data_IF_257624021021
#
_entry.id   IF_257624021021
#
_cell.length_a   1.000
_cell.length_b   1.000
_cell.length_c   1.000
_cell.angle_alpha   90.00
_cell.angle_beta   90.00
_cell.angle_gamma   90.00
#
_symmetry.space_group_name_H-M   'P 1'
#
loop_
_entity.id
_entity.type
_entity.pdbx_description
1 polymer ?
#
# COMPACT_ATOMS: atom_id res chain seq x y z
N UNK A 1 15.01 -23.47 11.10
CA UNK A 1 14.53 -22.05 10.28
C UNK A 1 13.67 -21.75 10.30
N UNK A 2 13.39 -20.05 10.40
CA UNK A 2 12.31 -19.46 10.96
C UNK A 2 11.37 -19.17 9.58
N UNK A 3 10.27 -19.74 9.45
CA UNK A 3 9.30 -19.73 8.22
C UNK A 3 9.61 -17.90 8.27
N UNK A 4 9.31 -17.49 6.94
CA UNK A 4 8.76 -15.99 6.89
C UNK A 4 7.46 -16.04 6.31
N UNK A 5 6.93 -14.92 6.88
CA UNK A 5 5.22 -15.14 5.83
C UNK A 5 5.13 -13.32 6.18
N UNK A 6 3.72 -13.17 5.01
CA UNK A 6 3.90 -11.87 5.01
C UNK A 6 2.56 -11.45 5.90
N UNK A 7 2.68 -10.31 6.45
CA UNK A 7 1.61 -10.06 7.35
C UNK A 7 1.61 -8.46 6.77
N UNK A 8 0.35 -8.25 6.90
CA UNK A 8 -1.01 -6.87 7.26
C UNK A 8 -0.76 -6.13 8.68
N UNK A 9 -0.28 -4.84 8.99
CA UNK A 9 -0.95 -4.72 10.30
C UNK A 9 -1.77 -3.20 9.65
N UNK A 10 -3.28 -2.93 10.12
CA UNK A 10 -3.54 -1.87 10.11
C UNK A 10 -3.76 -1.03 11.39
N UNK A 11 -3.40 -0.03 11.37
CA UNK A 11 -3.48 0.91 12.52
C UNK A 11 -4.11 2.53 12.63
N UNK A 12 -4.56 2.60 13.47
CA UNK A 12 -5.32 4.01 13.53
C UNK A 12 -4.62 4.95 14.69
N UNK A 13 -4.37 6.16 14.03
CA UNK A 13 -3.64 6.95 14.81
C UNK A 13 -4.46 7.88 14.97
N UNK A 14 -3.99 9.19 16.19
CA UNK A 14 -4.95 10.12 16.49
C UNK A 14 -5.15 11.00 15.49
N UNK A 15 -6.19 11.39 15.20
CA UNK A 15 -6.62 12.66 14.32
C UNK A 15 -6.52 14.18 14.50
N UNK A 16 -5.59 13.95 16.11
CA UNK A 16 -5.63 15.37 16.56
C UNK A 16 -4.35 15.78 16.62
N UNK A 17 -3.04 14.89 15.70
CA UNK A 17 -2.15 14.85 15.54
C UNK A 17 -2.06 15.57 14.02
N UNK A 18 -0.71 16.71 14.22
CA UNK A 18 -0.78 17.25 12.74
C UNK A 18 -0.14 16.12 12.21
N UNK A 19 -0.12 16.64 10.33
CA UNK A 19 0.56 15.70 9.30
C UNK A 19 1.99 15.04 9.53
N UNK A 20 2.94 15.85 9.66
CA UNK A 20 4.44 15.63 10.57
C UNK A 20 3.93 14.94 11.43
N UNK A 21 3.28 14.95 12.43
CA UNK A 21 3.71 13.80 13.77
C UNK A 21 2.95 12.25 13.32
N UNK A 22 2.13 12.56 12.53
CA UNK A 22 1.31 11.57 11.94
C UNK A 22 1.94 10.74 11.09
N UNK A 23 3.35 11.18 10.35
CA UNK A 23 4.40 10.90 9.27
C UNK A 23 5.41 10.82 10.39
N UNK A 24 5.43 10.71 11.27
CA UNK A 24 6.45 10.11 12.54
C UNK A 24 6.22 9.08 12.88
N UNK A 25 5.11 8.72 13.02
CA UNK A 25 4.23 7.53 13.77
C UNK A 25 4.40 6.25 12.94
N UNK A 26 4.18 6.49 11.32
CA UNK A 26 4.00 5.82 10.64
C UNK A 26 5.88 5.46 10.58
N UNK A 27 6.49 6.44 10.22
CA UNK A 27 8.09 6.13 10.08
C UNK A 27 8.48 4.96 11.28
N UNK A 28 8.58 5.44 12.33
CA UNK A 28 8.33 4.82 13.44
C UNK A 28 8.01 3.76 13.87
N UNK A 29 6.66 3.16 13.27
CA UNK A 29 6.72 1.80 13.20
C UNK A 29 7.17 1.19 11.91
N UNK A 30 7.37 1.59 10.75
CA UNK A 30 7.87 1.21 9.84
C UNK A 30 9.70 0.32 10.34
N UNK A 31 9.68 1.52 10.95
CA UNK A 31 11.69 1.46 11.31
C UNK A 31 11.64 0.26 12.60
N UNK A 32 10.50 0.40 13.47
CA UNK A 32 10.17 -0.53 14.60
C UNK A 32 10.97 -2.10 13.88
N UNK A 33 9.40 -2.08 12.76
CA UNK A 33 9.22 -3.40 11.71
C UNK A 33 10.90 -4.14 11.40
N UNK A 34 11.01 -2.83 10.37
CA UNK A 34 12.24 -3.61 9.46
C UNK A 34 14.05 -3.89 10.98
N UNK A 35 14.10 -2.67 12.27
CA UNK A 35 14.88 -3.16 13.37
C UNK A 35 14.41 -4.81 13.94
N UNK A 36 13.56 -5.08 13.70
CA UNK A 36 12.82 -6.59 14.73
C UNK A 36 13.20 -8.12 13.08
N UNK A 37 13.96 -7.11 11.83
CA UNK A 37 14.04 -8.37 11.09
C UNK A 37 12.77 -8.04 9.86
N UNK A 38 11.87 -7.81 9.99
CA UNK A 38 10.73 -7.28 9.27
C UNK A 38 11.01 -6.67 7.69
N UNK A 39 10.71 -7.09 6.45
CA UNK A 39 10.93 -5.86 5.62
C UNK A 39 9.89 -5.40 5.13
N UNK A 40 9.83 -4.45 4.95
CA UNK A 40 8.51 -3.82 4.45
C UNK A 40 8.07 -3.69 2.86
N UNK A 41 7.18 -4.02 2.59
CA UNK A 41 6.65 -4.36 1.28
C UNK A 41 5.94 -2.89 1.15
N UNK A 42 5.10 -2.42 1.44
CA UNK A 42 4.26 -1.90 1.23
C UNK A 42 3.69 -0.50 2.26
N UNK A 43 3.96 0.89 2.30
CA UNK A 43 2.91 1.47 3.40
C UNK A 43 1.80 2.19 2.88
N UNK A 44 0.62 2.35 3.40
CA UNK A 44 -0.41 2.87 2.86
C UNK A 44 -1.45 3.82 4.12
N UNK A 45 -1.52 5.04 3.45
CA UNK A 45 -1.55 6.12 3.90
C UNK A 45 -3.64 6.18 3.25
N UNK A 46 -4.40 5.55 4.15
CA UNK A 46 -5.92 5.76 4.03
C UNK A 46 -6.54 7.31 4.57
N UNK A 47 -5.66 7.73 4.95
CA UNK A 47 -6.51 9.49 5.59
C UNK A 47 -7.39 9.29 6.81
N UNK A 48 -7.46 10.52 7.27
CA UNK A 48 -8.20 11.08 8.50
C UNK A 48 -9.68 10.55 7.93
N UNK A 49 -10.48 9.80 8.86
CA UNK A 49 -11.53 9.16 8.57
C UNK A 49 -12.26 9.22 9.95
N UNK A 50 -13.92 9.43 9.52
CA UNK A 50 -14.67 8.87 10.96
C UNK A 50 -14.64 7.67 11.13
N UNK A 51 -14.80 7.70 12.81
CA UNK A 51 -14.95 6.18 13.29
C UNK A 51 -16.37 5.48 13.55
N UNK A 52 -16.70 4.19 12.99
CA UNK A 52 -18.13 3.90 13.90
C UNK A 52 -18.69 4.19 15.03
N UNK A 53 -17.46 3.62 16.58
CA UNK A 53 -17.50 4.22 17.56
C UNK A 53 -16.43 5.04 18.09
N UNK A 54 -16.97 6.38 18.93
CA UNK A 54 -15.56 6.43 20.06
C UNK A 54 -14.20 5.44 20.34
N UNK A 55 -13.55 5.74 20.03
CA UNK A 55 -12.43 5.20 20.95
C UNK A 55 -11.47 6.14 21.78
N UNK A 56 -11.58 5.99 22.87
CA UNK A 56 -10.73 6.83 23.96
C UNK A 56 -11.32 8.35 23.47
N UNK A 57 -12.17 8.39 23.51
CA UNK A 57 -13.36 9.65 23.41
C UNK A 57 -12.88 10.44 21.95
N UNK A 58 -12.36 10.06 21.10
CA UNK A 58 -12.13 10.00 20.08
C UNK A 58 -12.92 9.69 18.62
N UNK A 59 -13.79 10.49 17.26
CA UNK A 59 -14.44 9.83 16.87
C UNK A 59 -13.93 10.06 15.26
N UNK A 60 -12.86 10.64 15.23
CA UNK A 60 -11.84 10.40 13.99
C UNK A 60 -10.56 10.11 14.32
N UNK A 61 -9.82 9.30 13.36
CA UNK A 61 -8.03 8.57 13.44
C UNK A 61 -8.30 8.72 12.24
N UNK A 62 -6.32 8.67 11.91
CA UNK A 62 -5.63 8.77 10.17
C UNK A 62 -5.81 6.85 10.50
N UNK A 63 -5.72 6.79 9.19
CA UNK A 63 -5.74 4.81 9.05
C UNK A 63 -4.52 4.96 8.43
N UNK A 64 -4.02 4.04 8.87
CA UNK A 64 -2.06 3.82 8.02
C UNK A 64 -2.13 2.42 8.22
N UNK A 65 -1.82 1.81 7.09
CA UNK A 65 -1.73 0.28 6.67
C UNK A 65 -0.07 -0.12 6.27
N UNK A 66 0.52 -1.29 6.72
CA UNK A 66 1.70 -1.75 6.36
C UNK A 66 1.48 -3.29 5.67
N UNK A 67 2.14 -3.57 4.85
CA UNK A 67 2.51 -4.92 4.54
C UNK A 67 3.94 -5.13 4.46
N UNK A 68 4.33 -5.99 5.19
CA UNK A 68 5.65 -6.51 5.26
C UNK A 68 5.36 -7.34 5.73
N UNK A 69 6.97 -8.43 5.38
CA UNK A 69 7.32 -10.03 5.62
C UNK A 69 8.22 -9.92 6.92
N UNK A 70 8.06 -10.88 7.50
CA UNK A 70 8.54 -10.98 8.82
C UNK A 70 8.58 -12.77 9.40
N UNK A 71 9.03 -12.89 10.32
CA UNK A 71 9.42 -14.19 11.08
C UNK A 71 7.92 -14.13 12.15
N UNK A 72 7.56 -14.93 12.45
CA UNK A 72 6.23 -15.14 13.35
C UNK A 72 6.39 -14.85 14.69
N UNK A 73 8.05 -14.68 15.47
CA UNK A 73 8.77 -14.05 16.61
C UNK A 73 8.00 -12.26 16.27
N UNK A 74 8.37 -11.91 15.47
CA UNK A 74 8.36 -10.35 15.12
C UNK A 74 7.16 -10.03 15.63
N UNK A 75 5.90 -10.32 15.37
CA UNK A 75 4.37 -9.99 15.47
C UNK A 75 4.36 -9.74 16.79
N UNK A 76 4.25 -10.74 17.48
CA UNK A 76 3.91 -10.08 19.20
C UNK A 76 4.77 -8.85 19.36
N UNK A 77 6.08 -8.80 19.13
CA UNK A 77 6.95 -7.70 19.62
C UNK A 77 6.31 -6.50 19.00
N UNK A 78 5.46 -6.70 17.54
CA UNK A 78 5.31 -5.16 17.20
C UNK A 78 4.31 -4.93 17.59
N UNK A 79 2.93 -5.89 17.78
CA UNK A 79 1.81 -5.56 18.68
C UNK A 79 1.67 -4.98 19.86
N UNK A 80 3.32 -5.39 20.50
CA UNK A 80 3.28 -5.46 21.99
C UNK A 80 4.03 -3.59 21.85
N UNK A 81 4.34 -3.22 21.13
CA UNK A 81 5.01 -2.11 20.60
C UNK A 81 3.50 -1.05 20.57
N UNK A 82 2.62 -1.42 19.90
CA UNK A 82 1.62 -0.28 19.00
C UNK A 82 0.44 -0.53 20.17
N UNK A 83 0.83 -1.37 21.13
CA UNK A 83 -0.44 -1.24 22.75
C UNK A 83 0.72 0.09 23.13
N UNK A 84 1.58 -0.01 23.43
CA UNK A 84 2.64 1.18 24.40
C UNK A 84 2.56 2.48 23.42
N UNK A 85 1.99 2.74 22.36
CA UNK A 85 2.39 3.66 21.37
C UNK A 85 1.07 5.00 22.22
N UNK A 86 0.81 6.01 22.73
CA UNK A 86 -0.31 6.12 23.16
C UNK A 86 -1.04 7.34 21.98
N UNK A 87 -0.02 7.24 20.78
CA UNK A 87 -0.73 8.42 19.83
C UNK A 87 -1.79 6.75 18.82
N UNK A 88 -1.46 5.40 18.96
CA UNK A 88 -1.96 4.89 18.54
C UNK A 88 -3.15 4.52 18.69
N UNK A 89 -4.63 5.03 18.51
CA UNK A 89 -5.53 4.39 19.03
C UNK A 89 -6.23 3.05 19.46
N UNK A 90 -5.77 2.17 17.79
CA UNK A 90 -6.04 0.73 17.90
C UNK A 90 -5.37 0.28 16.74
N UNK A 91 -5.00 -1.16 16.81
CA UNK A 91 -4.58 -1.80 15.49
C UNK A 91 -4.92 -3.22 15.63
N UNK A 92 -4.53 -3.54 14.19
CA UNK A 92 -5.16 -4.99 13.74
C UNK A 92 -3.91 -5.76 12.58
N UNK A 93 -3.23 -6.62 13.17
CA UNK A 93 -2.02 -7.38 12.73
C UNK A 93 -2.92 -8.62 12.17
N UNK A 94 -2.74 -8.95 10.90
CA UNK A 94 -3.18 -10.28 10.21
C UNK A 94 -1.99 -10.95 9.42
N UNK A 95 -1.92 -12.38 8.95
CA UNK A 95 -1.07 -12.82 8.21
C UNK A 95 -2.32 -12.89 6.52
N UNK A 96 -0.99 -12.57 5.93
CA UNK A 96 -1.39 -12.88 4.33
C UNK A 96 -1.21 -13.64 3.82
N UNK A 97 -2.28 -14.54 3.46
CA UNK A 97 -1.90 -15.67 2.69
C UNK A 97 -1.36 -15.66 1.53
N UNK A 98 -0.16 -16.35 1.10
CA UNK A 98 0.04 -16.29 -0.10
C UNK A 98 -0.76 -16.39 -1.67
N UNK A 99 -1.42 -17.24 -1.31
CA UNK A 99 -2.98 -17.18 -2.62
C UNK A 99 -3.89 -15.92 -2.83
N UNK A 100 -3.92 -15.13 -1.57
CA UNK A 100 -4.70 -13.86 -1.50
C UNK A 100 -3.33 -13.03 -1.84
N UNK A 101 -2.25 -13.11 -1.79
CA UNK A 101 -1.55 -11.67 -2.19
C UNK A 101 -1.42 -11.87 -3.41
N UNK A 102 -0.91 -13.13 -4.13
CA UNK A 102 -0.89 -13.22 -5.55
C UNK A 102 -2.22 -12.78 -5.97
N UNK A 103 -3.43 -13.27 -5.61
CA UNK A 103 -4.60 -12.67 -6.25
C UNK A 103 -5.11 -11.31 -5.98
N UNK A 104 -4.48 -10.55 -4.96
CA UNK A 104 -4.44 -9.12 -5.31
C UNK A 104 -3.19 -8.50 -6.27
N UNK A 105 -2.40 -9.13 -6.40
CA UNK A 105 -1.61 -8.63 -7.52
C UNK A 105 -2.12 -9.16 -8.77
N UNK A 106 -2.73 -10.02 -9.02
CA UNK A 106 -3.56 -10.85 -9.81
C UNK A 106 -4.61 -9.28 -10.45
N UNK A 107 -5.12 -9.62 -9.68
CA UNK A 107 -6.56 -8.42 -9.59
C UNK A 107 -6.13 -7.16 -10.02
N UNK A 108 -4.77 -6.14 -8.97
CA UNK A 108 -4.40 -5.02 -9.84
C UNK A 108 -4.18 -5.10 -11.05
N UNK A 109 -3.30 -5.99 -11.66
CA UNK A 109 -2.87 -5.94 -12.91
C UNK A 109 -3.87 -5.71 -14.06
N UNK A 110 -4.97 -6.94 -13.58
CA UNK A 110 -6.22 -6.85 -14.53
C UNK A 110 -7.14 -5.55 -14.75
N UNK A 111 -6.88 -4.88 -13.66
CA UNK A 111 -7.81 -3.72 -13.33
C UNK A 111 -7.02 -2.23 -14.10
N UNK A 112 -5.75 -2.11 -14.15
CA UNK A 112 -4.59 -1.01 -13.85
C UNK A 112 -4.74 -0.30 -13.20
N UNK A 113 -5.27 -1.10 -11.81
CA UNK A 113 -5.45 -0.27 -10.74
C UNK A 113 -4.08 -0.49 -9.21
N UNK A 114 -3.70 0.49 -8.88
CA UNK A 114 -2.58 0.43 -8.01
C UNK A 114 -2.83 -0.53 -6.62
N UNK A 115 -2.08 -1.39 -6.27
CA UNK A 115 -2.73 -2.20 -5.42
C UNK A 115 -2.88 -1.25 -3.84
N UNK A 116 -2.49 -0.23 -3.56
CA UNK A 116 -2.59 0.48 -2.79
C UNK A 116 -3.88 1.01 -3.30
N UNK A 117 -4.85 1.51 -3.95
CA UNK A 117 -6.12 1.92 -3.95
C UNK A 117 -7.18 0.84 -3.99
N UNK A 118 -6.69 -0.54 -4.32
CA UNK A 118 -7.86 -1.42 -4.52
C UNK A 118 -8.36 -2.09 -2.48
N UNK A 119 -6.43 -1.67 -1.89
CA UNK A 119 -7.00 -1.55 -0.22
C UNK A 119 -7.64 -0.20 0.12
N UNK A 120 -7.51 0.61 -0.09
CA UNK A 120 -8.23 1.99 0.15
C UNK A 120 -10.01 2.22 0.11
N UNK A 121 -10.27 1.16 -0.67
CA UNK A 121 -11.71 1.49 -1.01
C UNK A 121 -11.82 2.70 -1.78
N UNK A 122 -11.02 3.35 -2.63
CA UNK A 122 -11.49 4.30 -3.51
C UNK A 122 -11.78 3.22 -4.75
N UNK A 123 -13.07 3.64 -5.03
CA UNK A 123 -13.68 2.93 -6.55
C UNK A 123 -12.80 4.33 -7.84
N UNK A 124 -12.19 3.54 -8.91
CA UNK A 124 -10.77 4.08 -9.67
C UNK A 124 -12.16 5.29 -10.06
N UNK A 125 -11.80 6.29 -10.22
CA UNK A 125 -12.19 7.13 -11.49
C UNK A 125 -11.95 6.24 -12.80
N UNK A 126 -12.22 5.97 -13.93
CA UNK A 126 -12.25 5.29 -14.98
C UNK A 126 -10.79 5.90 -14.97
N UNK A 127 -10.05 4.72 -15.44
CA UNK A 127 -8.69 5.22 -16.37
C UNK A 127 -8.78 5.58 -17.65
N UNK A 128 -9.09 7.37 -17.98
CA UNK A 128 -8.61 7.88 -19.28
C UNK A 128 -7.95 7.10 -19.72
N UNK A 129 -7.95 6.79 -20.73
CA UNK A 129 -6.76 5.77 -21.39
C UNK A 129 -5.56 6.77 -21.80
N UNK A 130 -4.59 6.92 -20.90
CA UNK A 130 -3.50 7.75 -21.92
C UNK A 130 -3.37 6.59 -23.01
N UNK A 131 -3.49 7.50 -23.93
CA UNK A 131 -3.09 7.17 -25.30
C UNK A 131 -1.49 6.72 -25.45
N UNK A 132 -0.85 5.64 -25.26
CA UNK A 132 0.82 5.63 -25.80
C UNK A 132 0.85 6.55 -26.66
N UNK A 133 1.26 7.91 -26.87
CA UNK A 133 1.99 9.08 -28.13
C UNK A 133 3.08 7.62 -28.32
N UNK A 134 3.16 6.60 -29.30
CA UNK A 134 4.36 6.34 -29.81
C UNK A 134 4.76 7.18 -30.63
N UNK A 135 5.81 7.97 -30.10
CA UNK A 135 6.61 8.74 -30.61
C UNK A 135 7.41 7.87 -31.94
N UNK A 136 7.31 8.45 -33.35
CA UNK A 136 7.41 7.29 -34.43
C UNK A 136 9.18 8.05 -34.40
N UNK A 137 10.15 6.56 -33.91
CA UNK A 137 11.33 6.74 -34.09
C UNK A 137 11.84 6.53 -35.67
N UNK A 138 12.26 7.80 -36.05
CA UNK A 138 12.81 8.38 -36.89
C UNK A 138 13.79 7.50 -37.37
N UNK A 139 14.43 6.52 -38.14
CA UNK A 139 15.10 6.10 -38.74
C UNK A 139 15.05 5.95 -39.84
N UNK A 140 16.37 7.34 -40.04
CA UNK A 140 16.81 7.49 -41.63
C UNK A 140 17.58 6.01 -41.86
N UNK A 141 16.79 6.29 -43.28
CA UNK A 141 17.29 5.10 -44.17
C UNK A 141 16.45 3.59 -44.53
N UNK A 142 15.57 3.92 -45.31
CA UNK A 142 14.82 2.79 -45.95
C UNK A 142 14.05 3.64 -47.29
N UNK A 143 14.71 3.88 -48.52
CA UNK A 143 13.99 4.46 -49.44
C UNK A 143 12.69 3.53 -49.30
N UNK A 144 11.50 4.03 -49.71
CA UNK A 144 10.37 3.53 -50.49
C UNK A 144 10.00 3.61 -51.46
N UNK A 145 10.23 2.64 -52.51
CA UNK A 145 9.44 2.60 -53.62
C UNK A 145 8.57 3.09 -53.70
N UNK A 146 7.42 3.69 -55.05
CA UNK A 146 5.97 3.72 -54.50
C UNK A 146 5.51 2.65 -55.78
N UNK A 147 4.62 1.92 -55.04
CA UNK A 147 3.96 0.85 -55.63
C UNK A 147 2.97 1.41 -56.19
N UNK A 148 3.10 1.78 -57.74
CA UNK A 148 1.98 2.07 -58.64
C UNK A 148 0.99 0.96 -59.00
N UNK A 149 -0.24 1.11 -58.18
CA UNK A 149 -1.48 -0.35 -58.74
C UNK A 149 -2.20 0.43 -59.87
N UNK A 150 -2.20 -0.14 -60.97
CA UNK A 150 -2.82 0.27 -62.01
C UNK A 150 -4.17 -0.94 -61.85
N UNK A 151 -5.40 -0.18 -62.11
CA UNK A 151 -6.51 -1.06 -62.56
C UNK A 151 -7.38 -1.37 -61.12
#
# INVERSE_FOLDING_TARGET
MSVRRVYETTFIINAALEDNDVESVIQKVSSYIENHGGIIKEVNKWGRRRLAYAINKKYNGFYAHIVFEATSNTVPILERFLVLEDTILRHLTIVLPRKLADYRVKRAIERGISIHDTLSGKIPEKVVEKEVIIEPVLNDDLEIEPVINVV
#
